data_IF_341123129216
#
_entry.id   IF_341123129216
#
_cell.length_a   1.000
_cell.length_b   1.000
_cell.length_c   1.000
_cell.angle_alpha   90.00
_cell.angle_beta   90.00
_cell.angle_gamma   90.00
#
_symmetry.space_group_name_H-M   'P 1'
#
loop_
_entity.id
_entity.type
_entity.pdbx_description
1 polymer ?
#
# COMPACT_ATOMS: atom_id res chain seq x y z
N UNK A 1 -7.58 2.73 37.41
CA UNK A 1 -7.12 2.84 35.82
C UNK A 1 -7.42 2.94 34.73
N UNK A 2 -8.82 2.70 34.81
CA UNK A 2 -9.50 2.30 33.92
C UNK A 2 -10.38 3.21 32.99
N UNK A 3 -10.02 4.62 34.05
CA UNK A 3 -11.38 5.97 33.85
C UNK A 3 -10.36 6.70 32.82
N UNK A 4 -9.27 6.85 32.37
CA UNK A 4 -8.45 7.75 31.46
C UNK A 4 -8.77 6.89 29.79
N UNK A 5 -9.62 6.36 29.50
CA UNK A 5 -9.43 5.49 28.49
C UNK A 5 -10.13 6.07 27.46
N UNK A 6 -11.41 6.65 28.17
CA UNK A 6 -12.23 7.38 26.94
C UNK A 6 -12.35 8.20 25.80
N UNK A 7 -11.12 9.34 26.36
CA UNK A 7 -10.86 10.35 26.26
C UNK A 7 -10.07 9.49 24.59
N UNK A 8 -8.75 8.99 25.38
CA UNK A 8 -7.71 8.51 24.56
C UNK A 8 -8.26 7.61 23.60
N UNK A 9 -9.07 6.81 23.33
CA UNK A 9 -9.87 6.00 22.27
C UNK A 9 -10.52 6.89 21.44
N UNK A 10 -11.42 7.58 22.22
CA UNK A 10 -12.34 8.88 20.95
C UNK A 10 -11.47 9.63 20.45
N UNK A 11 -9.93 9.94 21.11
CA UNK A 11 -9.46 10.83 20.15
C UNK A 11 -8.61 10.14 19.13
N UNK A 12 -8.26 9.03 19.20
CA UNK A 12 -7.25 7.93 18.69
C UNK A 12 -8.66 7.41 17.21
N UNK A 13 -9.13 7.18 17.33
CA UNK A 13 -10.57 6.70 16.33
C UNK A 13 -10.70 8.03 15.83
N UNK A 14 -11.14 9.33 15.70
CA UNK A 14 -11.90 10.44 15.61
C UNK A 14 -10.63 11.18 14.73
N UNK A 15 -9.21 11.48 14.82
CA UNK A 15 -8.17 11.80 14.89
C UNK A 15 -6.95 10.85 14.36
N UNK A 16 -6.85 10.20 13.89
CA UNK A 16 -5.53 9.04 14.11
C UNK A 16 -4.47 9.55 13.47
N UNK A 17 -4.86 10.67 12.57
CA UNK A 17 -3.29 11.53 12.00
C UNK A 17 -2.48 11.85 13.05
N UNK A 18 -3.46 12.79 13.96
CA UNK A 18 -2.84 13.72 15.05
C UNK A 18 -2.45 12.93 15.82
N UNK A 19 -2.97 11.52 16.53
CA UNK A 19 -2.58 10.58 17.44
C UNK A 19 -1.45 10.41 16.90
N UNK A 20 -0.94 9.69 15.68
CA UNK A 20 0.10 9.00 14.98
C UNK A 20 1.29 10.72 15.42
N UNK A 21 1.22 11.29 15.06
CA UNK A 21 1.96 12.36 15.05
C UNK A 21 2.51 12.72 16.70
N UNK A 22 1.56 12.59 17.45
CA UNK A 22 1.99 12.75 18.81
C UNK A 22 3.14 10.68 19.52
N UNK A 23 2.42 9.83 19.07
CA UNK A 23 3.03 8.80 19.31
C UNK A 23 4.05 8.76 18.48
N UNK A 24 4.64 9.29 17.37
CA UNK A 24 6.21 9.22 16.64
C UNK A 24 6.93 9.76 17.34
N UNK A 25 6.28 11.15 18.25
CA UNK A 25 7.41 11.93 19.04
C UNK A 25 7.64 11.63 20.42
N UNK A 26 7.44 10.50 20.48
CA UNK A 26 7.58 10.19 22.24
C UNK A 26 8.14 8.43 22.24
N UNK A 27 8.64 7.94 22.92
CA UNK A 27 9.61 6.93 22.82
C UNK A 27 8.86 5.46 22.56
N UNK A 28 9.09 4.81 22.10
CA UNK A 28 8.76 3.62 21.40
C UNK A 28 7.86 2.64 22.81
N UNK A 29 8.80 2.85 23.39
CA UNK A 29 8.11 1.98 24.82
C UNK A 29 6.70 2.18 25.25
N UNK A 30 6.78 4.19 25.12
CA UNK A 30 5.43 4.51 25.86
C UNK A 30 3.85 4.38 24.97
N UNK A 31 4.55 4.87 23.29
CA UNK A 31 3.93 4.24 22.33
C UNK A 31 3.33 2.80 22.27
N UNK A 32 4.53 1.76 22.36
CA UNK A 32 3.89 0.78 22.20
C UNK A 32 3.13 0.47 23.88
N UNK A 33 3.12 0.33 24.76
CA UNK A 33 2.44 0.48 25.93
C UNK A 33 0.95 0.89 25.63
N UNK A 34 0.60 1.97 25.04
CA UNK A 34 -0.75 2.40 24.32
C UNK A 34 -1.10 1.48 23.49
N UNK A 35 -0.41 1.22 22.49
CA UNK A 35 -1.32 0.23 21.70
C UNK A 35 -1.20 -1.35 22.27
N UNK A 36 -0.48 -2.05 23.30
CA UNK A 36 -0.58 -2.86 23.88
C UNK A 36 -1.96 -2.79 24.85
N UNK A 37 -2.89 -1.72 24.74
CA UNK A 37 -4.49 -1.61 25.81
C UNK A 37 -5.44 -1.15 25.22
N UNK A 38 -5.04 -0.61 23.17
CA UNK A 38 -6.24 0.37 22.94
C UNK A 38 -6.72 -0.90 22.18
N UNK A 39 -7.91 -1.17 21.55
CA UNK A 39 -8.30 -2.27 20.55
C UNK A 39 -7.54 -1.99 18.91
N UNK A 40 -7.04 -3.12 18.63
CA UNK A 40 -6.51 -3.59 17.68
C UNK A 40 -7.31 -2.70 16.31
N UNK A 41 -8.23 -2.55 16.11
CA UNK A 41 -8.93 -1.67 15.39
C UNK A 41 -8.45 -0.06 14.94
N UNK A 42 -8.66 0.33 16.34
CA UNK A 42 -8.45 1.89 16.55
C UNK A 42 -6.65 1.95 16.35
N UNK A 43 -6.04 1.25 16.80
CA UNK A 43 -4.85 1.10 16.97
C UNK A 43 -3.83 1.11 15.59
N UNK A 44 -4.91 0.34 14.80
CA UNK A 44 -4.38 0.15 13.13
C UNK A 44 -4.65 1.29 12.78
N UNK A 45 -5.61 1.94 12.66
CA UNK A 45 -5.57 2.91 11.90
C UNK A 45 -5.19 3.96 11.79
N UNK A 46 -4.33 4.29 13.60
CA UNK A 46 -3.76 5.28 14.15
C UNK A 46 -2.39 4.87 13.30
N UNK A 47 -1.66 3.08 13.94
CA UNK A 47 -0.53 2.70 13.18
C UNK A 47 -0.33 3.04 11.73
N UNK A 48 -1.45 2.95 10.77
CA UNK A 48 -1.36 2.88 9.59
C UNK A 48 -1.16 5.15 8.97
N UNK A 49 -1.36 5.95 9.74
CA UNK A 49 -0.84 7.36 9.97
C UNK A 49 0.70 6.85 10.00
N UNK A 50 0.85 6.44 10.89
CA UNK A 50 2.61 6.53 11.63
C UNK A 50 3.43 6.29 10.42
N UNK A 51 4.79 7.24 10.41
CA UNK A 51 5.86 6.32 9.22
C UNK A 51 6.34 5.24 9.99
N UNK A 52 6.60 4.63 8.35
CA UNK A 52 6.92 3.05 8.69
C UNK A 52 8.07 2.67 9.50
N UNK A 53 9.09 3.68 9.65
CA UNK A 53 10.07 3.36 10.55
C UNK A 53 9.60 3.49 12.16
N UNK A 54 8.88 4.54 12.56
CA UNK A 54 8.36 4.51 14.04
C UNK A 54 7.38 3.89 14.38
N UNK A 55 6.14 2.97 13.83
CA UNK A 55 4.84 1.85 13.70
C UNK A 55 6.33 0.66 13.85
N UNK A 56 7.22 0.23 12.81
CA UNK A 56 7.82 -0.84 13.33
C UNK A 56 8.67 -1.14 14.62
N UNK A 57 9.23 -0.09 14.97
CA UNK A 57 9.93 0.22 16.53
C UNK A 57 8.75 -0.37 17.36
N UNK A 58 7.62 0.31 17.40
CA UNK A 58 6.36 -0.07 18.25
C UNK A 58 5.87 -1.74 18.42
N UNK A 59 5.70 -1.91 16.92
CA UNK A 59 5.53 -3.29 16.93
C UNK A 59 6.59 -4.49 16.93
N UNK A 60 7.76 -4.16 17.20
CA UNK A 60 8.75 -5.06 17.73
C UNK A 60 8.89 -4.67 19.22
N UNK A 61 8.29 -4.00 20.22
CA UNK A 61 8.06 -3.92 21.42
C UNK A 61 6.68 -4.82 22.03
N UNK A 62 6.17 -4.73 21.22
CA UNK A 62 4.73 -5.42 21.73
C UNK A 62 5.02 -6.73 21.69
N UNK A 63 3.67 -7.45 22.67
CA UNK A 63 3.59 -8.75 22.47
C UNK A 63 3.33 -9.04 20.80
N UNK A 64 3.73 -10.78 20.29
CA UNK A 64 3.58 -10.89 19.35
C UNK A 64 2.22 -10.97 18.73
N UNK A 65 1.29 -11.58 19.85
CA UNK A 65 -0.04 -11.97 19.41
C UNK A 65 -0.98 -10.15 19.04
N UNK A 66 -0.32 -8.90 20.26
CA UNK A 66 -0.85 -7.95 19.41
C UNK A 66 -0.15 -7.46 18.62
N UNK A 67 1.10 -7.26 17.97
CA UNK A 67 1.70 -6.91 16.78
C UNK A 67 0.51 -7.53 15.52
N UNK A 68 0.24 -8.97 15.75
CA UNK A 68 -0.07 -9.97 14.82
C UNK A 68 -1.50 -9.53 14.65
N UNK A 69 -2.45 -9.21 15.68
CA UNK A 69 -3.47 -8.90 16.25
C UNK A 69 -3.54 -6.93 14.92
N UNK A 70 -2.69 -6.03 14.85
CA UNK A 70 -2.74 -4.98 14.67
C UNK A 70 -2.78 -5.15 13.40
N UNK A 71 -1.94 -5.92 12.59
CA UNK A 71 -1.63 -6.03 11.30
C UNK A 71 -2.80 -6.70 10.39
N UNK A 72 -3.47 -7.82 11.53
CA UNK A 72 -4.62 -8.06 10.69
C UNK A 72 -5.59 -7.08 10.56
N UNK A 73 -5.73 -6.24 11.02
CA UNK A 73 -6.41 -5.43 10.80
C UNK A 73 -6.46 -4.06 9.35
N UNK A 74 -4.78 -3.93 9.40
CA UNK A 74 -4.69 -2.87 8.80
C UNK A 74 -4.66 -3.75 7.07
N UNK A 75 -4.91 -2.59 6.11
CA UNK A 75 -4.98 -2.93 4.31
C UNK A 75 -3.59 -3.46 4.20
N UNK A 76 -3.79 -4.71 3.65
CA UNK A 76 -2.64 -5.08 2.97
C UNK A 76 -1.17 -4.73 2.69
N UNK A 77 -1.65 -3.71 1.70
CA UNK A 77 -0.40 -3.11 1.49
C UNK A 77 0.53 -2.00 2.57
N UNK A 78 -0.36 -1.75 3.61
CA UNK A 78 0.21 -1.16 4.56
C UNK A 78 0.56 -2.29 5.95
N UNK A 79 0.11 -3.62 5.46
CA UNK A 79 0.93 -4.81 6.96
C UNK A 79 1.85 -4.79 5.94
N UNK A 80 2.40 -5.32 4.82
CA UNK A 80 3.13 -5.35 3.69
C UNK A 80 4.26 -4.00 4.15
N UNK A 81 4.13 -2.23 4.03
CA UNK A 81 5.11 -1.99 4.77
C UNK A 81 5.81 -2.04 6.19
N UNK A 82 4.55 -2.26 6.68
CA UNK A 82 5.29 -2.71 8.27
C UNK A 82 5.77 -3.57 8.76
N UNK A 83 5.40 -4.94 8.00
CA UNK A 83 6.67 -5.83 8.14
C UNK A 83 7.38 -6.33 7.60
N UNK A 84 7.74 -5.30 6.31
CA UNK A 84 8.93 -5.38 5.70
C UNK A 84 9.88 -4.25 6.68
N UNK A 85 9.26 -3.64 7.25
CA UNK A 85 10.45 -2.73 8.36
C UNK A 85 10.75 -3.25 9.61
N UNK A 86 10.26 -4.56 10.03
CA UNK A 86 10.29 -5.26 11.27
C UNK A 86 12.06 -5.95 11.30
N UNK A 87 12.59 -5.97 12.17
CA UNK A 87 13.62 -6.59 12.22
C UNK A 87 13.37 -8.18 12.21
N UNK A 88 14.64 -9.07 11.69
CA UNK A 88 14.67 -10.69 10.98
C UNK A 88 13.55 -11.29 12.01
N UNK A 89 14.32 -11.32 12.92
CA UNK A 89 13.73 -12.22 14.27
C UNK A 89 12.39 -11.62 15.17
N UNK A 90 11.80 -10.39 14.74
CA UNK A 90 10.70 -9.88 15.49
C UNK A 90 9.63 -10.70 14.75
N UNK A 91 10.06 -10.55 12.93
CA UNK A 91 9.20 -10.71 11.90
C UNK A 91 8.82 -12.13 11.84
N UNK A 92 9.50 -12.85 11.89
CA UNK A 92 9.37 -14.66 12.05
C UNK A 92 8.24 -14.55 13.30
N UNK A 93 8.49 -14.46 14.71
CA UNK A 93 7.48 -14.35 15.58
C UNK A 93 6.47 -13.93 15.70
N UNK A 94 5.85 -12.87 14.65
CA UNK A 94 4.57 -12.03 14.52
C UNK A 94 4.11 -13.13 13.57
N UNK A 95 4.77 -13.22 12.72
CA UNK A 95 4.16 -13.84 11.39
C UNK A 95 4.06 -15.32 11.76
N UNK A 96 4.36 -16.14 12.94
CA UNK A 96 3.46 -17.09 13.47
C UNK A 96 2.49 -17.00 14.23
N UNK A 97 2.50 -15.59 14.85
CA UNK A 97 1.04 -15.19 15.46
C UNK A 97 -0.11 -14.76 14.47
N UNK A 98 0.20 -15.04 13.04
CA UNK A 98 -1.12 -14.43 12.29
C UNK A 98 -1.65 -15.32 11.83
N UNK A 99 -2.78 -15.49 11.07
CA UNK A 99 -3.74 -16.52 10.18
C UNK A 99 -2.46 -17.41 9.43
N UNK A 100 -2.05 -18.22 9.02
CA UNK A 100 -1.43 -18.61 8.00
C UNK A 100 -1.27 -18.15 6.67
N UNK A 101 -2.67 -18.34 5.93
CA UNK A 101 -2.57 -17.59 4.94
C UNK A 101 -1.57 -16.14 4.96
N UNK A 102 -2.48 -15.29 5.76
CA UNK A 102 -1.73 -13.84 6.00
C UNK A 102 -0.57 -13.78 5.74
N UNK A 103 0.32 -15.07 6.77
CA UNK A 103 1.70 -14.70 7.43
C UNK A 103 2.16 -15.23 5.93
N UNK A 104 1.65 -16.05 5.08
CA UNK A 104 2.66 -16.70 3.59
C UNK A 104 2.06 -15.60 3.04
N UNK A 105 1.00 -14.87 2.30
CA UNK A 105 1.28 -13.77 1.70
C UNK A 105 2.21 -12.18 1.79
N UNK A 106 2.26 -12.21 2.94
CA UNK A 106 3.00 -11.25 3.85
C UNK A 106 4.52 -11.64 3.24
N UNK A 107 4.85 -12.70 3.67
CA UNK A 107 6.17 -12.84 3.36
C UNK A 107 6.53 -13.09 2.04
N UNK A 108 5.52 -13.46 1.21
CA UNK A 108 5.62 -13.62 -0.48
C UNK A 108 5.78 -11.76 -0.93
N UNK A 109 5.44 -11.47 -0.69
CA UNK A 109 5.07 -9.87 -0.67
C UNK A 109 6.10 -9.17 -0.20
N UNK A 110 6.58 -9.10 0.57
CA UNK A 110 7.95 -8.59 1.43
C UNK A 110 9.13 -9.05 0.25
N UNK A 111 9.11 -9.94 -0.90
CA UNK A 111 10.12 -10.53 -1.19
C UNK A 111 10.32 -9.64 -2.80
N UNK A 112 9.15 -9.11 -3.15
CA UNK A 112 9.19 -7.92 -3.93
C UNK A 112 9.79 -6.45 -3.75
N UNK A 113 10.57 -6.14 -5.09
CA UNK A 113 10.52 -4.47 -4.75
C UNK A 113 9.59 -3.54 -4.30
N UNK A 114 9.77 -2.52 -2.75
CA UNK A 114 8.63 -1.82 -3.50
C UNK A 114 8.40 -0.78 -4.19
N UNK A 115 7.01 -0.51 -4.83
CA UNK A 115 7.03 0.24 -6.07
C UNK A 115 6.61 -0.76 -7.11
N UNK A 116 6.66 -1.79 -7.05
CA UNK A 116 6.45 -3.21 -7.99
C UNK A 116 4.74 -3.57 -7.77
N UNK A 117 4.40 -4.52 -9.15
CA UNK A 117 2.91 -4.92 -8.97
C UNK A 117 2.80 -5.97 -8.07
N UNK A 118 3.81 -6.51 -8.15
CA UNK A 118 3.97 -7.68 -6.89
C UNK A 118 3.94 -7.72 -5.49
N UNK A 119 4.37 -6.62 -5.05
CA UNK A 119 4.34 -5.86 -3.98
C UNK A 119 3.21 -5.73 -3.15
N UNK A 120 2.08 -5.61 -3.94
CA UNK A 120 0.81 -5.20 -3.66
C UNK A 120 -0.04 -5.44 -4.07
N UNK A 121 -0.04 -6.77 -5.04
CA UNK A 121 -0.88 -7.33 -5.58
C UNK A 121 -1.81 -8.74 -4.54
N UNK A 122 -2.82 -8.72 -4.52
CA UNK A 122 -3.60 -9.92 -3.98
C UNK A 122 -3.26 -11.30 -4.39
N UNK A 123 -2.65 -12.17 -3.78
CA UNK A 123 -2.97 -13.10 -3.91
C UNK A 123 -3.72 -14.52 -4.09
N UNK A 124 -4.53 -14.00 -3.29
CA UNK A 124 -5.79 -14.26 -2.71
C UNK A 124 -7.26 -14.17 -3.87
N UNK A 125 -6.93 -13.91 -4.87
CA UNK A 125 -7.55 -13.72 -6.03
C UNK A 125 -8.36 -15.06 -6.32
N UNK A 126 -9.47 -14.92 -7.46
CA UNK A 126 -9.98 -16.44 -7.03
C UNK A 126 -9.69 -16.69 -8.44
N UNK A 127 -8.76 -17.57 -8.71
CA UNK A 127 -8.89 -17.85 -10.10
C UNK A 127 -9.75 -19.38 -10.24
N UNK A 128 -10.10 -19.69 -11.27
CA UNK A 128 -11.27 -21.32 -12.04
C UNK A 128 -10.08 -21.80 -13.27
N UNK A 129 -10.27 -22.86 -13.32
CA UNK A 129 -10.00 -23.35 -14.25
C UNK A 129 -11.17 -23.49 -15.24
N UNK A 130 -10.42 -23.14 -16.40
CA UNK A 130 -11.25 -23.01 -18.07
C UNK A 130 -12.60 -24.10 -18.20
N UNK A 131 -12.04 -25.66 -17.93
CA UNK A 131 -12.92 -26.65 -18.50
C UNK A 131 -13.68 -27.01 -17.03
N UNK A 132 -13.89 -26.07 -15.72
CA UNK A 132 -14.91 -26.30 -15.10
C UNK A 132 -16.57 -25.64 -15.69
N UNK A 133 -17.56 -25.91 -14.79
CA UNK A 133 -18.59 -25.36 -15.28
C UNK A 133 -19.39 -24.67 -14.30
N UNK A 134 -19.93 -24.07 -14.63
CA UNK A 134 -20.45 -22.61 -13.68
C UNK A 134 -20.82 -23.02 -12.73
N UNK A 135 -21.65 -24.28 -12.41
CA UNK A 135 -21.92 -24.95 -11.02
C UNK A 135 -21.25 -25.16 -10.21
N UNK A 136 -19.82 -25.51 -10.55
CA UNK A 136 -18.86 -25.89 -10.40
C UNK A 136 -18.01 -24.62 -9.18
N UNK A 137 -18.21 -23.70 -10.31
CA UNK A 137 -17.60 -22.00 -9.49
C UNK A 137 -18.40 -21.55 -8.94
N UNK A 138 -19.81 -21.40 -8.86
CA UNK A 138 -20.85 -20.53 -7.98
C UNK A 138 -20.68 -21.57 -6.99
N UNK A 139 -20.50 -22.69 -6.90
CA UNK A 139 -19.98 -23.42 -5.19
C UNK A 139 -19.09 -23.44 -4.62
N UNK A 140 -18.07 -23.05 -5.84
CA UNK A 140 -16.52 -22.52 -4.95
C UNK A 140 -16.22 -21.10 -4.66
N UNK A 141 -17.60 -20.27 -5.06
CA UNK A 141 -17.04 -18.94 -4.73
C UNK A 141 -18.02 -18.56 -3.11
N UNK A 142 -19.37 -19.74 -3.36
CA UNK A 142 -20.22 -19.87 -2.10
C UNK A 142 -19.40 -20.58 -0.54
N UNK A 143 -18.78 -21.22 -1.23
CA UNK A 143 -17.53 -21.75 0.04
C UNK A 143 -16.45 -20.83 0.79
N UNK A 144 -16.06 -19.80 -0.50
CA UNK A 144 -15.15 -18.87 0.20
C UNK A 144 -15.19 -18.16 0.66
N UNK A 145 -17.11 -17.37 1.06
CA UNK A 145 -17.03 -16.68 1.84
C UNK A 145 -16.30 -15.20 2.08
N UNK A 146 -15.28 -15.43 0.84
CA UNK A 146 -14.63 -13.22 0.66
C UNK A 146 -15.24 -12.39 0.16
N UNK A 147 -15.11 -11.85 0.31
CA UNK A 147 -15.37 -10.53 -0.81
C UNK A 147 -14.97 -11.01 -2.07
N UNK A 148 -15.75 -11.52 -2.96
CA UNK A 148 -15.40 -11.82 -4.22
C UNK A 148 -15.49 -10.63 -5.41
N UNK A 149 -14.22 -10.58 -5.90
CA UNK A 149 -13.98 -9.63 -6.85
C UNK A 149 -14.99 -9.70 -8.27
N UNK A 150 -15.30 -8.38 -8.46
CA UNK A 150 -16.85 -8.61 -9.58
C UNK A 150 -16.15 -9.65 -10.90
N UNK A 151 -14.65 -9.61 -10.66
CA UNK A 151 -14.57 -10.81 -12.05
C UNK A 151 -13.54 -12.32 -11.45
N UNK A 152 -13.74 -12.85 -11.85
CA UNK A 152 -12.76 -14.37 -11.56
C UNK A 152 -11.66 -14.30 -12.29
N UNK A 153 -10.99 -14.67 -12.23
CA UNK A 153 -9.54 -14.94 -13.57
C UNK A 153 -9.44 -16.53 -13.93
N UNK A 154 -9.79 -16.60 -15.15
CA UNK A 154 -9.63 -17.78 -15.60
C UNK A 154 -8.14 -18.52 -16.10
N UNK A 155 -7.85 -19.62 -16.09
CA UNK A 155 -6.66 -20.34 -15.82
C UNK A 155 -6.59 -21.88 -16.85
N UNK A 156 -5.60 -22.31 -16.93
CA UNK A 156 -5.41 -23.57 -17.99
C UNK A 156 -4.44 -24.70 -16.82
N UNK A 157 -4.84 -25.79 -17.56
CA UNK A 157 -3.98 -26.77 -16.30
C UNK A 157 -2.51 -26.50 -15.59
N UNK A 158 -1.66 -25.55 -16.61
CA UNK A 158 -0.33 -25.09 -16.34
C UNK A 158 0.04 -24.18 -15.61
N UNK A 159 -1.52 -23.44 -15.02
CA UNK A 159 -1.80 -22.08 -14.14
C UNK A 159 -1.31 -21.06 -14.99
N UNK A 160 -1.74 -21.04 -16.20
CA UNK A 160 -1.28 -19.42 -17.21
C UNK A 160 -2.39 -19.28 -16.74
N UNK A 161 -2.43 -17.81 -16.96
CA UNK A 161 -3.66 -16.81 -17.57
C UNK A 161 -4.04 -16.59 -18.93
N UNK A 162 -5.71 -17.11 -18.70
CA UNK A 162 -6.44 -17.43 -20.34
C UNK A 162 -7.13 -16.14 -19.86
N UNK A 163 -7.71 -15.35 -19.53
CA UNK A 163 -8.95 -14.21 -19.48
C UNK A 163 -9.86 -14.73 -17.84
N UNK A 164 -11.08 -13.49 -18.20
CA UNK A 164 -11.62 -12.98 -17.04
C UNK A 164 -12.92 -13.69 -17.24
N UNK A 165 -13.67 -13.86 -16.01
CA UNK A 165 -15.38 -14.08 -16.11
C UNK A 165 -15.80 -12.65 -15.26
N UNK A 166 -16.79 -12.07 -15.49
CA UNK A 166 -17.80 -11.51 -14.54
C UNK A 166 -18.91 -12.26 -13.84
N UNK A 167 -18.42 -12.27 -12.80
CA UNK A 167 -19.55 -13.04 -11.56
C UNK A 167 -21.04 -12.76 -12.04
N UNK A 168 -21.35 -11.56 -12.51
CA UNK A 168 -22.76 -11.41 -12.95
C UNK A 168 -23.04 -12.13 -14.27
N UNK A 169 -21.67 -12.54 -15.48
CA UNK A 169 -22.22 -13.70 -16.65
C UNK A 169 -22.93 -14.54 -15.82
N UNK A 170 -21.80 -15.43 -14.97
CA UNK A 170 -22.20 -16.70 -14.22
C UNK A 170 -23.74 -17.15 -13.50
N UNK A 171 -24.22 -16.11 -13.16
CA UNK A 171 -25.37 -16.12 -12.88
C UNK A 171 -26.76 -16.52 -13.46
N UNK A 172 -26.25 -15.75 -14.89
CA UNK A 172 -26.94 -16.13 -15.96
C UNK A 172 -27.04 -17.03 -16.70
N UNK A 173 -25.84 -17.72 -16.84
CA UNK A 173 -25.79 -18.66 -17.90
C UNK A 173 -26.50 -19.82 -17.03
N UNK A 174 -26.45 -20.99 -17.85
CA UNK A 174 -26.49 -22.38 -17.56
C UNK A 174 -25.63 -23.29 -16.82
N UNK A 175 -25.49 -23.74 -15.47
CA UNK A 175 -25.15 -24.66 -14.40
C UNK A 175 -23.83 -25.49 -15.31
N UNK A 176 -24.13 -26.13 -16.41
CA UNK A 176 -23.32 -27.11 -17.43
C UNK A 176 -22.08 -26.08 -18.27
N UNK A 177 -22.74 -25.04 -18.54
CA UNK A 177 -21.53 -24.27 -19.68
C UNK A 177 -20.31 -23.94 -18.78
N UNK A 178 -19.35 -24.46 -19.42
CA UNK A 178 -18.00 -24.15 -19.50
C UNK A 178 -17.72 -23.28 -18.66
N UNK A 179 -16.69 -22.68 -18.39
CA UNK A 179 -16.36 -21.30 -17.68
C UNK A 179 -15.54 -20.78 -19.08
N UNK A 180 -14.86 -22.01 -19.64
CA UNK A 180 -14.08 -21.03 -20.84
C UNK A 180 -15.14 -20.67 -22.29
N UNK A 181 -16.31 -20.39 -21.88
CA UNK A 181 -17.33 -20.01 -23.49
C UNK A 181 -17.77 -19.01 -22.95
N UNK A 182 -17.75 -18.60 -21.59
CA UNK A 182 -18.14 -17.22 -20.86
C UNK A 182 -16.86 -16.24 -20.94
N UNK A 183 -15.82 -16.25 -21.10
CA UNK A 183 -14.17 -16.01 -20.61
C UNK A 183 -13.90 -14.60 -22.03
N UNK A 184 -14.08 -13.53 -21.30
CA UNK A 184 -13.14 -12.52 -21.87
C UNK A 184 -11.42 -13.07 -22.16
N UNK A 185 -10.86 -13.24 -23.02
CA UNK A 185 -9.91 -13.36 -23.21
C UNK A 185 -9.06 -11.87 -23.90
N UNK A 186 -9.78 -10.80 -23.61
CA UNK A 186 -9.06 -9.09 -24.10
C UNK A 186 -8.36 -8.80 -23.19
N UNK A 187 -8.27 -9.39 -21.95
CA UNK A 187 -7.61 -8.73 -20.68
C UNK A 187 -5.77 -8.80 -20.82
N UNK A 188 -5.61 -8.08 -20.81
CA UNK A 188 -3.88 -8.30 -20.96
C UNK A 188 -3.66 -8.46 -19.54
N UNK A 189 -2.78 -9.07 -18.82
CA UNK A 189 -2.45 -9.11 -17.33
C UNK A 189 -0.92 -8.37 -17.22
N UNK A 190 -0.62 -7.63 -16.18
CA UNK A 190 0.42 -6.72 -15.47
C UNK A 190 1.09 -7.87 -15.49
N UNK A 191 2.71 -7.48 -15.41
CA UNK A 191 3.87 -8.05 -14.90
C UNK A 191 4.07 -7.91 -13.22
N UNK A 192 4.19 -9.13 -12.45
CA UNK A 192 4.21 -8.96 -11.07
C UNK A 192 5.53 -7.77 -10.73
N UNK A 193 6.45 -7.97 -11.96
CA UNK A 193 8.09 -6.84 -12.16
C UNK A 193 7.58 -5.68 -12.57
N UNK A 194 6.35 -5.12 -13.17
CA UNK A 194 5.97 -3.70 -13.68
C UNK A 194 6.24 -2.60 -12.21
N UNK A 195 6.22 -1.64 -12.28
CA UNK A 195 6.07 -0.38 -11.64
C UNK A 195 4.54 -0.09 -11.57
N UNK A 196 4.40 0.52 -9.94
CA UNK A 196 2.90 0.86 -10.04
C UNK A 196 2.53 2.11 -11.17
N UNK A 197 3.60 3.07 -11.30
CA UNK A 197 3.70 4.01 -11.92
C UNK A 197 3.23 3.57 -13.52
N UNK A 198 4.10 2.97 -13.78
CA UNK A 198 3.68 2.16 -15.46
C UNK A 198 2.10 1.69 -15.43
N UNK A 199 2.12 1.06 -14.53
CA UNK A 199 0.36 0.31 -14.92
C UNK A 199 -0.79 1.27 -14.68
N UNK A 200 -0.32 3.01 -13.83
CA UNK A 200 -1.37 3.33 -13.40
C UNK A 200 -2.23 3.75 -14.64
N UNK A 201 -1.56 4.19 -15.94
CA UNK A 201 -2.54 5.36 -17.32
C UNK A 201 -2.81 3.71 -18.38
N UNK A 202 -2.84 2.16 -17.39
CA UNK A 202 -3.47 1.22 -18.24
C UNK A 202 -4.92 1.69 -18.53
N UNK A 203 -5.35 1.59 -19.87
CA UNK A 203 -6.79 1.66 -20.34
C UNK A 203 -7.77 0.80 -19.91
N UNK A 204 -7.11 -0.39 -19.49
CA UNK A 204 -7.94 -1.35 -18.70
C UNK A 204 -8.73 -0.98 -17.56
N UNK A 205 -8.40 -0.05 -17.09
CA UNK A 205 -9.00 0.21 -15.57
C UNK A 205 -10.29 0.79 -15.91
N UNK A 206 -10.44 1.29 -17.05
CA UNK A 206 -11.76 1.87 -17.52
C UNK A 206 -13.36 0.59 -17.63
N UNK A 207 -12.59 -0.47 -18.16
CA UNK A 207 -13.56 -1.43 -18.03
C UNK A 207 -13.74 -2.62 -16.91
N UNK A 208 -12.43 -2.72 -16.17
CA UNK A 208 -11.54 -3.96 -14.66
C UNK A 208 -11.25 -2.80 -13.66
N UNK A 209 -12.48 -3.42 -12.59
CA UNK A 209 -12.18 -3.06 -11.47
C UNK A 209 -10.72 -3.95 -10.83
N UNK A 210 -10.35 -5.16 -11.51
CA UNK A 210 -8.72 -5.50 -10.74
C UNK A 210 -8.24 -5.94 -12.24
N UNK A 211 -6.66 -6.15 -12.55
CA UNK A 211 -6.42 -6.41 -13.11
C UNK A 211 -5.35 -7.88 -13.01
N UNK A 212 -5.32 -8.48 -13.67
CA UNK A 212 -4.39 -10.05 -13.78
C UNK A 212 -2.69 -10.14 -13.24
N UNK A 213 -2.88 -10.36 -12.46
CA UNK A 213 -1.26 -10.19 -12.69
C UNK A 213 -0.51 -11.98 -12.77
N UNK A 214 0.42 -11.55 -13.45
CA UNK A 214 1.55 -12.91 -14.33
C UNK A 214 2.84 -12.91 -14.04
N UNK A 215 3.37 -14.13 -13.00
CA UNK A 215 4.67 -14.28 -13.18
C UNK A 215 5.79 -14.25 -14.63
N UNK A 216 6.89 -13.93 -14.62
CA UNK A 216 7.88 -14.45 -15.41
C UNK A 216 7.82 -15.80 -16.54
N UNK A 217 6.79 -16.42 -15.96
CA UNK A 217 7.07 -18.26 -17.12
C UNK A 217 5.11 -17.76 -17.48
N UNK A 218 4.37 -16.65 -17.76
CA UNK A 218 2.97 -16.70 -17.71
C UNK A 218 2.20 -17.00 -16.85
N UNK A 219 2.49 -17.50 -15.52
CA UNK A 219 1.75 -17.99 -14.51
C UNK A 219 0.61 -17.12 -13.66
N UNK A 220 -0.19 -17.09 -13.41
CA UNK A 220 -1.04 -16.50 -13.01
C UNK A 220 -0.49 -16.37 -11.31
N UNK A 221 -0.40 -14.97 -10.95
CA UNK A 221 0.31 -15.41 -9.21
C UNK A 221 -0.92 -14.36 -8.83
N UNK A 222 -1.58 -13.70 -9.21
CA UNK A 222 -3.02 -12.93 -8.11
C UNK A 222 -3.64 -11.31 -9.44
N UNK A 223 -4.29 -10.69 -8.55
CA UNK A 223 -4.47 -9.37 -9.11
C UNK A 223 -4.66 -8.27 -8.51
N UNK A 224 -4.38 -7.21 -9.56
CA UNK A 224 -3.98 -5.86 -8.71
C UNK A 224 -5.12 -5.08 -8.68
N UNK A 225 -5.95 -4.69 -7.79
CA UNK A 225 -7.05 -3.70 -7.92
C UNK A 225 -6.31 -2.05 -7.82
N UNK A 226 -7.65 -0.95 -8.35
CA UNK A 226 -7.29 0.40 -8.24
C UNK A 226 -7.03 0.59 -6.84
N UNK A 227 -7.52 0.46 -5.63
CA UNK A 227 -7.56 0.22 -4.30
C UNK A 227 -6.11 0.15 -3.80
N UNK A 228 -5.76 -1.07 -4.43
CA UNK A 228 -4.21 -1.19 -4.06
C UNK A 228 -3.36 -0.54 -4.61
N UNK A 229 -3.50 -0.34 -5.83
CA UNK A 229 -2.64 0.41 -6.42
C UNK A 229 -2.45 1.59 -5.76
N UNK A 230 -3.55 2.53 -5.88
CA UNK A 230 -3.66 3.70 -5.68
C UNK A 230 -3.27 4.08 -4.02
N UNK A 231 -3.35 2.70 -3.36
CA UNK A 231 -2.60 2.32 -1.55
C UNK A 231 -1.09 2.60 -1.78
N UNK A 232 -0.45 1.89 -2.51
CA UNK A 232 0.58 1.25 -2.73
C UNK A 232 1.65 2.67 -3.75
N UNK A 233 0.94 3.25 -4.41
CA UNK A 233 1.31 4.73 -5.09
C UNK A 233 1.19 5.93 -3.62
N UNK A 234 0.19 5.74 -2.64
CA UNK A 234 0.16 6.67 -1.82
C UNK A 234 1.59 6.69 -0.98
N UNK A 235 1.89 4.78 -0.41
CA UNK A 235 3.01 4.78 0.34
C UNK A 235 4.24 5.17 -0.34
N UNK A 236 4.40 5.35 -1.54
CA UNK A 236 5.69 5.60 -2.29
C UNK A 236 5.77 7.23 -2.06
N UNK A 237 4.92 8.01 -1.77
CA UNK A 237 4.64 9.21 -1.75
C UNK A 237 5.12 9.84 -0.33
N UNK A 238 4.15 8.94 0.93
CA UNK A 238 4.41 8.84 1.73
C UNK A 238 6.54 8.84 2.83
N UNK A 239 6.85 7.77 1.99
CA UNK A 239 8.13 7.35 1.59
C UNK A 239 9.06 8.32 1.49
N UNK A 240 8.69 9.00 0.11
CA UNK A 240 9.80 10.07 -0.24
C UNK A 240 9.68 11.48 0.43
N UNK A 241 8.60 11.90 1.08
CA UNK A 241 8.39 13.29 2.02
C UNK A 241 9.08 12.93 3.12
N UNK A 242 9.03 11.73 3.80
CA UNK A 242 10.13 11.44 4.91
C UNK A 242 11.21 11.15 4.97
N UNK A 243 12.07 11.17 4.05
CA UNK A 243 13.23 11.42 3.10
C UNK A 243 13.46 12.59 3.25
N UNK A 244 12.81 13.09 2.70
CA UNK A 244 13.19 14.99 1.87
C UNK A 244 13.28 15.34 3.70
N UNK A 245 12.19 15.76 4.63
CA UNK A 245 12.03 15.50 6.05
C UNK A 245 13.88 15.44 6.89
N UNK A 246 13.80 14.20 6.91
CA UNK A 246 14.99 13.34 7.73
C UNK A 246 16.16 14.26 6.88
N UNK A 247 16.60 14.57 5.27
CA UNK A 247 17.32 14.95 4.91
C UNK A 247 17.56 16.52 5.46
N UNK A 248 16.34 17.67 5.87
CA UNK A 248 16.39 18.80 6.26
C UNK A 248 16.99 18.78 7.36
N UNK A 249 16.22 17.83 8.30
CA UNK A 249 16.27 18.12 9.74
C UNK A 249 17.84 17.42 9.65
N UNK A 250 18.57 16.98 9.69
CA UNK A 250 19.88 16.82 9.58
C UNK A 250 21.16 17.83 9.71
N UNK A 251 21.91 18.19 10.64
CA UNK A 251 23.04 19.04 10.43
C UNK A 251 23.50 18.83 8.93
N UNK A 252 23.80 18.26 8.20
CA UNK A 252 24.23 18.36 6.50
C UNK A 252 22.93 19.06 5.64
N UNK A 253 21.85 18.45 5.96
CA UNK A 253 20.76 19.24 5.11
C UNK A 253 20.75 20.30 5.16
N UNK A 254 20.64 21.11 6.78
CA UNK A 254 20.57 22.39 6.71
C UNK A 254 21.78 23.36 6.54
N UNK A 255 23.19 22.49 6.87
CA UNK A 255 24.39 23.61 6.06
C UNK A 255 24.02 23.38 4.50
N UNK A 256 23.20 22.46 3.54
CA UNK A 256 23.52 22.38 2.34
C UNK A 256 21.92 23.58 2.02
N UNK A 257 21.25 23.67 2.93
CA UNK A 257 19.98 24.92 2.77
C UNK A 257 20.30 26.17 2.73
N UNK A 258 21.45 26.31 4.28
CA UNK A 258 22.17 27.50 4.15
C UNK A 258 22.98 28.13 3.13
N UNK A 259 23.34 26.89 2.48
CA UNK A 259 24.58 27.46 1.43
C UNK A 259 23.76 27.63 0.37
N UNK A 260 22.73 27.28 -0.08
CA UNK A 260 21.69 27.25 -1.66
C UNK A 260 21.27 28.73 -1.00
N UNK A 261 20.72 29.01 -0.01
CA UNK A 261 20.14 30.27 0.60
C UNK A 261 21.38 31.15 0.20
N UNK A 262 22.09 31.35 0.74
CA UNK A 262 23.47 32.33 0.66
C UNK A 262 23.65 32.87 -0.56
N UNK A 263 23.73 31.44 -1.60
CA UNK A 263 23.87 31.34 -3.03
C UNK A 263 23.18 32.58 -3.95
N UNK A 264 21.73 32.07 -3.73
CA UNK A 264 20.78 33.24 -4.11
C UNK A 264 20.31 34.02 -3.73
N UNK A 265 21.33 34.86 -2.39
CA UNK A 265 20.90 36.15 -1.77
C UNK A 265 22.47 36.62 -2.68
N UNK A 266 23.19 36.06 -3.24
CA UNK A 266 24.57 36.75 -3.73
C UNK A 266 24.17 36.80 -4.70
N UNK A 267 23.36 36.14 -5.50
CA UNK A 267 22.80 36.22 -6.99
C UNK A 267 21.91 37.60 -7.41
N UNK A 268 21.55 37.04 -6.78
CA UNK A 268 20.05 38.58 -6.84
C UNK A 268 20.91 40.09 -5.74
N UNK A 269 21.77 39.95 -4.84
CA UNK A 269 22.83 41.16 -4.67
C UNK A 269 23.29 42.02 -5.96
N UNK A 270 24.03 40.68 -6.74
CA UNK A 270 24.84 40.84 -7.72
C UNK A 270 23.96 41.51 -9.14
N UNK A 271 22.53 40.75 -9.00
CA UNK A 271 21.81 41.52 -9.91
C UNK A 271 21.12 42.84 -10.25
N UNK A 272 21.30 43.20 -8.71
CA UNK A 272 20.23 44.12 -8.56
C UNK A 272 21.72 45.84 -8.51
N UNK A 273 23.34 45.50 -9.02
CA UNK A 273 24.11 45.91 -9.05
C UNK A 273 24.19 46.95 -10.50
N UNK A 274 23.58 46.07 -11.48
CA UNK A 274 23.42 46.06 -12.58
C UNK A 274 22.91 47.11 -13.55
N UNK A 275 21.69 47.89 -12.97
CA UNK A 275 20.24 48.86 -13.63
C UNK A 275 21.02 50.06 -13.26
N UNK A 276 21.93 50.49 -14.67
CA UNK A 276 21.65 51.94 -15.11
C UNK A 276 20.81 52.92 -14.74
N UNK A 277 21.16 53.87 -13.97
CA UNK A 277 19.79 54.95 -13.61
C UNK A 277 19.21 55.14 -15.20
N UNK A 278 17.65 55.66 -14.80
CA UNK A 278 16.77 56.06 -15.76
C UNK A 278 17.31 57.82 -16.09
N UNK A 279 17.59 58.05 -17.25
CA UNK A 279 18.30 59.34 -17.53
C UNK A 279 17.10 60.69 -17.43
N UNK A 280 17.76 61.42 -17.12
CA UNK A 280 16.39 62.71 -16.79
C UNK A 280 16.62 63.40 -18.12
N UNK A 281 15.32 63.44 -18.11
CA UNK A 281 14.55 64.31 -19.58
C UNK A 281 14.42 65.80 -19.16
N UNK A 282 15.00 66.67 -19.26
CA UNK A 282 14.57 67.67 -19.42
C UNK A 282 13.50 68.60 -19.67
N UNK A 283 12.81 69.79 -18.92
CA UNK A 283 11.72 70.17 -19.42
C UNK A 283 11.84 71.72 -19.99
N UNK A 284 10.90 72.19 -20.88
CA UNK A 284 11.26 72.97 -21.54
C UNK A 284 10.94 74.77 -21.07
N UNK A 285 12.05 75.57 -21.56
CA UNK A 285 11.55 77.00 -21.54
C UNK A 285 11.87 77.46 -23.66
#
# INVERSE_FOLDING_TARGET
>A
MADQIPLTLAFMDTRPDAAARVLEDMPAEDAAALFAQVPARVGAEVLRQMAAFSAARCLEILPPERGAGLLRELPFVDAVTFFRNLAPGVRGTIADALPANLARDLRIAVTYPVGTVGAVMDQTAVSVAATRTVDDVAKLVKRRRRKTTDHLFVIDEDRRFLGTVRAGDLLRADGKTPVADLMDGTVAALSNRATLASVLGNPQWNSYLALPVIGRTGNFLGALSRAALGAGLAELRRGRSARTQDGADTLMGNLISAYLLACAGMLRTVAHIGDPAPGTIGEPE
#
